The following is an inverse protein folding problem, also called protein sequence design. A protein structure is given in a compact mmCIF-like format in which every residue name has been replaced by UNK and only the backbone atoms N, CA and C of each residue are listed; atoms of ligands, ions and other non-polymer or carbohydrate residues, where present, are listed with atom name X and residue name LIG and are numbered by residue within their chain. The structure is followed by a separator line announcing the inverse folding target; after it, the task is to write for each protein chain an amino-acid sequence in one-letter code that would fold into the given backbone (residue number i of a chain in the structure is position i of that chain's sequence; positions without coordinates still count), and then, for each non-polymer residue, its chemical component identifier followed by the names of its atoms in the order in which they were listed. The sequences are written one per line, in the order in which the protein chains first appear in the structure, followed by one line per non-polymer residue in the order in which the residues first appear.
data_IF_521405404217
#
_entry.id   IF_521405404217
#
_cell.length_a   1.000
_cell.length_b   1.000
_cell.length_c   1.000
_cell.angle_alpha   90.00
_cell.angle_beta   90.00
_cell.angle_gamma   90.00
#
_symmetry.space_group_name_H-M   'P 1'
#
loop_
_entity.id
_entity.type
_entity.pdbx_description
1 polymer ?
#
# COMPACT_ATOMS: atom_id res chain seq x y z
N UNK A 1 28.97 -32.82 10.90
CA UNK A 1 28.10 -31.75 11.74
C UNK A 1 28.90 -30.95 10.67
N UNK A 2 27.70 -29.62 10.71
CA UNK A 2 27.87 -28.29 9.58
C UNK A 2 28.96 -27.55 10.65
N UNK A 3 29.83 -26.81 10.21
CA UNK A 3 30.45 -25.51 11.16
C UNK A 3 29.95 -24.42 11.53
N UNK A 4 29.94 -23.84 12.50
CA UNK A 4 29.24 -22.89 13.01
C UNK A 4 29.51 -21.49 12.19
N UNK A 5 30.10 -21.66 11.48
CA UNK A 5 30.30 -20.76 10.36
C UNK A 5 29.76 -20.96 9.22
N UNK A 6 29.59 -22.28 8.70
CA UNK A 6 28.31 -22.01 7.74
C UNK A 6 26.90 -22.30 8.64
N UNK A 7 26.41 -22.83 9.51
CA UNK A 7 24.69 -22.74 10.05
C UNK A 7 24.65 -20.55 9.92
N UNK A 8 26.03 -20.29 10.32
CA UNK A 8 25.92 -18.63 10.81
C UNK A 8 25.12 -17.81 9.14
N UNK A 9 26.10 -18.31 8.24
CA UNK A 9 25.90 -17.94 6.89
C UNK A 9 24.47 -18.44 6.27
N UNK A 10 24.24 -19.39 6.48
CA UNK A 10 22.82 -20.00 5.86
C UNK A 10 21.55 -19.27 6.86
N UNK A 11 22.09 -18.62 8.11
CA UNK A 11 20.72 -18.03 8.84
C UNK A 11 20.75 -16.46 8.49
N UNK A 12 22.22 -15.92 8.21
CA UNK A 12 22.14 -14.72 7.49
C UNK A 12 21.54 -14.82 6.10
N UNK A 13 21.56 -15.72 5.08
CA UNK A 13 21.19 -16.06 4.25
C UNK A 13 19.58 -16.33 4.05
N UNK A 14 18.92 -16.87 4.95
CA UNK A 14 17.69 -17.18 5.33
C UNK A 14 16.95 -15.64 6.02
N UNK A 15 17.64 -14.83 6.79
CA UNK A 15 17.07 -14.54 7.26
C UNK A 15 16.90 -12.92 6.42
N UNK A 16 18.01 -12.74 4.84
CA UNK A 16 17.80 -11.47 4.22
C UNK A 16 16.88 -12.44 2.99
N UNK A 17 16.43 -13.46 2.74
CA UNK A 17 15.56 -14.00 1.92
C UNK A 17 14.36 -13.80 2.75
N UNK A 18 14.12 -13.71 3.94
CA UNK A 18 12.74 -13.02 4.35
C UNK A 18 12.51 -11.60 4.42
N UNK A 19 13.58 -11.07 4.57
CA UNK A 19 13.39 -9.38 4.23
C UNK A 19 12.65 -9.03 3.09
N UNK A 20 13.37 -9.64 1.82
CA UNK A 20 12.82 -9.52 0.63
C UNK A 20 11.47 -10.00 0.49
N UNK A 21 10.44 -10.94 1.47
CA UNK A 21 8.96 -11.36 1.47
C UNK A 21 8.81 -10.00 2.25
N UNK A 22 9.11 -9.21 2.98
CA UNK A 22 8.30 -8.07 3.68
C UNK A 22 7.68 -7.09 2.91
N UNK A 23 6.31 -7.00 2.83
CA UNK A 23 5.72 -5.80 2.24
C UNK A 23 6.11 -4.34 2.63
N UNK A 24 6.65 -4.35 4.38
CA UNK A 24 6.98 -3.00 4.62
C UNK A 24 8.51 -2.56 4.44
N UNK A 25 8.72 -1.59 3.89
CA UNK A 25 10.17 -0.86 3.70
C UNK A 25 10.60 -0.32 4.97
N UNK A 26 9.70 0.07 5.64
CA UNK A 26 10.28 1.17 6.48
C UNK A 26 9.23 1.06 7.60
N UNK A 27 9.72 1.03 9.20
CA UNK A 27 8.79 1.35 10.27
C UNK A 27 9.30 2.52 10.42
N UNK A 28 8.70 3.94 10.91
CA UNK A 28 9.24 5.26 11.73
C UNK A 28 8.08 4.90 13.02
N UNK A 29 9.43 5.17 13.90
CA UNK A 29 8.60 5.11 15.33
C UNK A 29 9.38 6.66 16.17
N UNK A 30 8.02 7.73 15.96
CA UNK A 30 8.51 8.80 16.60
C UNK A 30 7.20 9.11 17.84
N UNK A 31 8.44 9.15 19.06
CA UNK A 31 7.13 9.25 20.39
C UNK A 31 6.62 7.98 20.26
N UNK A 32 5.45 8.35 20.42
CA UNK A 32 4.13 7.18 20.77
C UNK A 32 3.71 7.03 19.60
N UNK A 33 4.01 7.03 18.66
CA UNK A 33 3.79 7.00 17.09
C UNK A 33 4.44 6.10 15.94
N UNK A 34 3.76 4.94 15.62
CA UNK A 34 4.56 4.35 14.60
C UNK A 34 3.53 4.44 13.40
N UNK A 35 4.82 4.50 12.36
CA UNK A 35 4.35 4.86 11.18
C UNK A 35 5.04 3.34 10.21
N UNK A 36 3.71 2.39 9.67
CA UNK A 36 4.55 1.83 8.83
C UNK A 36 4.05 1.91 7.14
N UNK A 37 5.25 2.02 5.87
CA UNK A 37 5.27 2.18 5.31
C UNK A 37 5.51 1.05 4.00
N UNK A 38 4.79 0.46 3.04
CA UNK A 38 4.94 -0.10 2.20
C UNK A 38 6.04 -0.31 1.09
N UNK A 39 6.08 -1.06 0.44
CA UNK A 39 6.61 -0.95 -0.66
C UNK A 39 5.93 -0.05 -2.00
N UNK A 40 6.51 0.63 -2.87
CA UNK A 40 5.50 0.86 -4.16
C UNK A 40 4.80 -0.16 -4.65
N UNK A 41 3.51 -0.46 -4.56
CA UNK A 41 2.54 -0.97 -5.21
C UNK A 41 2.34 -1.15 -6.90
N UNK A 42 1.57 -1.68 -7.37
CA UNK A 42 0.97 -1.29 -8.88
C UNK A 42 -0.22 -0.88 -8.33
N UNK A 43 -1.63 -1.86 -7.96
CA UNK A 43 -2.79 -1.89 -7.48
C UNK A 43 -3.11 -2.47 -6.80
N UNK A 44 -4.78 -2.38 -5.91
CA UNK A 44 -5.38 -2.94 -5.12
C UNK A 44 -5.48 -4.20 -5.68
N UNK A 45 -5.20 -5.59 -5.17
CA UNK A 45 -5.48 -6.91 -5.78
C UNK A 45 -7.34 -7.41 -5.24
N UNK A 46 -7.39 -7.86 -3.87
CA UNK A 46 -8.05 -8.09 -2.82
C UNK A 46 -8.12 -7.63 -1.43
N UNK A 47 -9.58 -7.73 -1.06
CA UNK A 47 -9.33 -7.14 0.57
C UNK A 47 -10.47 -7.70 1.13
N UNK A 48 -10.88 -7.44 2.32
CA UNK A 48 -11.85 -8.31 3.06
C UNK A 48 -11.45 -8.60 4.80
N UNK A 49 -12.68 -8.63 5.53
CA UNK A 49 -12.36 -9.54 6.78
C UNK A 49 -12.02 -10.76 6.32
N UNK A 50 -11.27 -11.47 7.27
CA UNK A 50 -10.91 -12.70 7.26
C UNK A 50 -12.16 -13.81 7.83
N UNK A 51 -13.06 -14.44 6.99
CA UNK A 51 -13.82 -15.31 7.61
C UNK A 51 -14.19 -16.14 9.04
N UNK A 52 -12.78 -16.49 9.19
CA UNK A 52 -12.19 -17.34 10.55
C UNK A 52 -11.82 -16.52 11.27
N UNK A 53 -11.21 -15.02 11.39
CA UNK A 53 -10.74 -14.33 11.84
C UNK A 53 -11.32 -12.99 11.56
N UNK A 54 -11.94 -12.48 12.28
CA UNK A 54 -12.80 -11.50 12.35
C UNK A 54 -12.26 -10.31 12.58
N UNK A 55 -11.14 -10.14 13.38
CA UNK A 55 -10.37 -9.02 13.78
C UNK A 55 -9.29 -8.89 13.22
N UNK A 56 -8.97 -9.37 11.57
CA UNK A 56 -8.21 -9.37 11.11
C UNK A 56 -8.81 -9.01 9.23
N UNK A 57 -8.14 -7.68 8.80
CA UNK A 57 -8.66 -7.12 7.89
C UNK A 57 -7.72 -7.28 6.49
N UNK A 58 -7.40 -8.11 6.08
CA UNK A 58 -6.64 -8.60 4.64
C UNK A 58 -6.48 -7.03 3.74
N UNK A 59 -5.37 -6.51 3.37
CA UNK A 59 -5.22 -6.34 2.11
C UNK A 59 -4.01 -6.64 1.13
N UNK A 60 -4.49 -6.83 -0.22
CA UNK A 60 -3.53 -7.23 -0.97
C UNK A 60 -3.25 -6.60 -2.09
N UNK A 61 -2.03 -6.46 -2.55
CA UNK A 61 -1.58 -5.62 -3.65
C UNK A 61 -1.17 -6.83 -4.67
N UNK A 62 -1.16 -6.06 -6.03
CA UNK A 62 -0.16 -7.05 -6.80
C UNK A 62 1.55 -5.71 -7.29
N UNK A 63 2.43 -6.52 -7.29
CA UNK A 63 3.68 -6.01 -7.53
C UNK A 63 4.09 -4.96 -8.20
N UNK A 64 5.01 -4.06 -8.44
CA UNK A 64 4.98 -2.71 -9.28
C UNK A 64 5.59 -3.48 -10.77
N UNK A 65 6.73 -4.45 -10.54
CA UNK A 65 6.92 -4.68 -11.69
C UNK A 65 6.58 -6.12 -11.96
N UNK A 66 6.25 -7.04 -11.46
CA UNK A 66 5.63 -8.19 -11.49
C UNK A 66 4.06 -8.09 -10.97
N UNK A 67 3.12 -8.22 -11.45
CA UNK A 67 1.84 -8.03 -11.25
C UNK A 67 1.17 -9.47 -10.83
N UNK A 68 1.74 -10.47 -10.98
CA UNK A 68 1.25 -11.65 -10.65
C UNK A 68 1.84 -12.07 -9.21
N UNK A 69 2.78 -10.89 -8.94
CA UNK A 69 3.57 -11.01 -7.22
C UNK A 69 2.77 -10.53 -6.61
N UNK A 70 1.51 -11.36 -5.89
CA UNK A 70 0.91 -10.73 -4.49
C UNK A 70 1.76 -10.48 -3.21
N UNK A 71 1.92 -9.21 -2.46
CA UNK A 71 2.05 -9.17 -1.23
C UNK A 71 0.97 -8.55 -0.35
N UNK A 72 0.71 -9.03 0.84
CA UNK A 72 -0.53 -8.36 1.32
C UNK A 72 -0.09 -8.10 3.01
N UNK A 73 -0.60 -7.35 3.60
CA UNK A 73 -0.96 -7.24 5.01
C UNK A 73 -2.22 -7.24 5.64
N UNK A 74 -2.28 -7.09 7.21
CA UNK A 74 -3.44 -7.47 7.73
C UNK A 74 -3.77 -5.83 8.56
N UNK A 75 -4.57 -4.83 8.26
CA UNK A 75 -5.50 -4.40 9.69
C UNK A 75 -6.07 -5.11 10.27
N UNK A 76 -5.73 -4.65 12.37
CA UNK A 76 -5.79 -5.40 13.39
C UNK A 76 -7.40 -4.61 13.57
N UNK A 77 -8.30 -5.54 14.09
CA UNK A 77 -9.23 -4.79 15.21
C UNK A 77 -8.61 -3.86 15.93
N UNK A 78 -9.17 -2.83 16.53
CA UNK A 78 -8.50 -1.74 17.55
C UNK A 78 -8.10 -2.49 18.91
N UNK A 79 -7.69 -2.14 20.00
CA UNK A 79 -6.93 -2.46 21.54
C UNK A 79 -7.43 -1.25 21.97
N UNK A 80 -7.25 -1.18 22.86
CA UNK A 80 -6.62 0.10 24.32
C UNK A 80 -7.32 1.34 23.83
N UNK A 81 -6.32 2.00 23.89
CA UNK A 81 -6.55 3.54 24.09
C UNK A 81 -6.39 4.00 22.49
N UNK A 82 -5.96 3.10 21.48
CA UNK A 82 -6.07 3.58 20.15
C UNK A 82 -7.69 3.30 19.57
N UNK A 83 -7.21 4.25 17.95
CA UNK A 83 -8.60 4.66 17.68
C UNK A 83 -8.51 4.84 16.26
N UNK A 84 -9.77 3.90 15.06
CA UNK A 84 -9.10 4.52 13.61
C UNK A 84 -9.82 6.08 13.56
N UNK A 85 -8.89 6.43 13.00
CA UNK A 85 -9.20 8.32 12.43
C UNK A 85 -9.42 8.22 10.74
N UNK A 86 -9.61 7.42 10.26
CA UNK A 86 -10.10 7.25 8.51
C UNK A 86 -8.78 6.85 7.76
N UNK A 87 -9.46 7.15 6.16
CA UNK A 87 -8.96 6.84 5.47
C UNK A 87 -8.06 8.35 4.35
N UNK A 88 -6.80 8.32 4.18
CA UNK A 88 -6.63 9.33 3.62
C UNK A 88 -5.77 9.10 1.97
N UNK A 89 -5.94 10.00 1.56
CA UNK A 89 -4.86 9.79 0.39
C UNK A 89 -4.36 11.10 -0.10
N UNK A 90 -3.20 10.92 -0.46
CA UNK A 90 -1.84 11.63 -0.48
C UNK A 90 -1.08 11.27 -1.44
N UNK A 91 0.41 12.33 -1.44
CA UNK A 91 1.61 11.98 -2.48
C UNK A 91 2.70 12.73 -1.59
N UNK A 92 3.87 11.87 -1.73
CA UNK A 92 5.02 12.15 -1.31
C UNK A 92 6.52 11.70 -2.24
N UNK A 93 7.86 12.63 -2.23
CA UNK A 93 8.91 11.91 -2.72
C UNK A 93 9.00 10.32 -1.75
N UNK A 94 9.24 9.26 -2.94
CA UNK A 94 9.69 8.08 -2.16
C UNK A 94 10.72 7.69 -1.37
N UNK A 95 10.34 6.68 -0.14
CA UNK A 95 11.13 6.44 0.76
C UNK A 95 12.15 5.78 0.53
N UNK A 96 12.22 5.39 -0.72
CA UNK A 96 13.42 4.68 -1.13
C UNK A 96 13.31 4.55 -3.01
N UNK A 97 14.51 5.43 -3.65
CA UNK A 97 14.78 5.40 -4.72
C UNK A 97 14.37 3.77 -5.56
N UNK A 98 13.35 4.09 -5.87
CA UNK A 98 12.58 2.41 -7.15
C UNK A 98 13.23 3.28 -8.52
N UNK A 99 13.96 2.34 -9.13
CA UNK A 99 14.33 2.40 -10.56
C UNK A 99 13.23 1.47 -11.58
N UNK A 100 12.46 2.39 -12.40
CA UNK A 100 11.96 1.74 -13.35
C UNK A 100 12.66 1.36 -14.64
N UNK A 101 12.68 0.34 -15.15
CA UNK A 101 13.03 0.03 -16.21
C UNK A 101 11.77 -0.43 -17.64
N UNK A 102 11.51 0.28 -18.39
CA UNK A 102 10.83 -0.16 -19.45
C UNK A 102 11.43 -0.01 -20.94
N UNK A 103 11.11 -0.53 -21.85
CA UNK A 103 11.70 0.21 -23.17
C UNK A 103 10.57 0.16 -24.06
N UNK A 104 11.23 1.29 -25.06
CA UNK A 104 10.32 2.31 -25.52
C UNK A 104 11.27 2.38 -27.18
N UNK A 105 10.89 1.51 -28.75
CA UNK A 105 11.41 1.84 -29.68
C UNK A 105 12.79 0.65 -29.40
N UNK A 106 12.81 -0.31 -28.76
CA UNK A 106 13.85 -1.23 -28.65
C UNK A 106 15.27 -0.51 -27.98
N UNK A 107 14.82 0.19 -27.13
CA UNK A 107 15.84 1.35 -26.30
C UNK A 107 14.92 0.99 -24.89
N UNK A 108 16.35 0.29 -23.43
CA UNK A 108 15.68 0.17 -22.32
C UNK A 108 16.02 1.46 -21.99
N UNK A 109 15.04 2.31 -21.46
CA UNK A 109 15.25 3.46 -20.39
C UNK A 109 15.10 3.28 -18.90
N UNK A 110 15.85 4.15 -18.20
CA UNK A 110 15.37 3.77 -16.73
C UNK A 110 14.72 4.85 -16.01
N UNK A 111 13.87 5.00 -15.44
CA UNK A 111 13.33 6.28 -14.54
C UNK A 111 12.99 5.92 -13.17
N UNK A 112 13.01 7.01 -12.43
CA UNK A 112 12.97 6.95 -10.76
C UNK A 112 11.41 7.79 -10.71
N UNK A 113 10.63 7.92 -9.48
CA UNK A 113 9.79 7.88 -9.39
C UNK A 113 10.22 9.69 -8.31
N UNK A 114 9.82 10.39 -9.21
CA UNK A 114 9.56 11.95 -8.41
C UNK A 114 8.64 12.15 -7.31
N UNK A 115 7.77 11.33 -7.51
CA UNK A 115 6.40 11.07 -6.85
C UNK A 115 5.52 9.84 -6.69
N UNK A 116 5.39 9.63 -5.30
CA UNK A 116 4.65 8.67 -4.92
C UNK A 116 2.95 8.70 -4.44
N UNK A 117 2.37 8.16 -4.54
CA UNK A 117 0.74 8.17 -4.20
C UNK A 117 0.56 7.45 -3.03
N UNK A 118 -0.38 7.52 -2.32
CA UNK A 118 -0.39 6.58 -1.65
C UNK A 118 -2.29 6.58 -0.88
N UNK A 119 -2.46 5.33 -0.40
CA UNK A 119 -3.76 5.03 0.53
C UNK A 119 -3.23 5.04 2.15
N UNK A 120 -3.35 6.02 3.31
CA UNK A 120 -3.24 6.14 4.98
C UNK A 120 -4.39 5.88 5.27
N UNK A 121 -3.81 4.91 6.44
CA UNK A 121 -4.68 4.43 6.87
C UNK A 121 -4.38 4.45 8.17
N UNK A 122 -5.43 5.86 8.99
CA UNK A 122 -4.64 6.41 10.03
C UNK A 122 -5.14 6.14 11.12
N UNK A 123 -4.37 5.95 12.62
CA UNK A 123 -4.78 5.51 13.73
C UNK A 123 -4.54 6.72 14.86
N UNK A 124 -4.80 6.55 16.12
CA UNK A 124 -4.69 7.36 16.93
C UNK A 124 -2.99 7.74 17.35
N UNK A 125 -2.72 6.16 17.43
CA UNK A 125 -1.09 5.86 18.09
C UNK A 125 -0.58 5.15 16.33
N UNK A 126 -0.87 5.78 15.07
CA UNK A 126 -0.24 5.34 13.92
C UNK A 126 -0.65 5.16 12.77
N UNK A 127 -0.15 5.14 11.88
CA UNK A 127 -0.55 5.41 10.39
C UNK A 127 0.02 3.96 9.77
N UNK A 128 -0.94 3.42 8.34
CA UNK A 128 -0.21 2.74 7.68
C UNK A 128 -0.28 3.28 6.37
N UNK A 129 1.24 3.52 5.76
CA UNK A 129 0.93 3.82 4.48
C UNK A 129 1.36 3.05 3.33
N UNK A 130 0.12 2.58 2.06
CA UNK A 130 0.37 1.44 1.12
C UNK A 130 0.54 3.05 -0.32
N UNK A 131 1.75 2.50 -0.62
CA UNK A 131 1.97 3.41 -2.03
C UNK A 131 1.61 3.14 -2.92
N UNK A 132 0.91 3.35 -3.88
CA UNK A 132 0.33 2.59 -4.91
C UNK A 132 0.64 3.72 -6.27
N UNK A 133 1.03 2.98 -7.25
CA UNK A 133 1.59 3.80 -8.75
C UNK A 133 0.39 3.67 -9.63
N UNK A 134 -0.80 3.10 -9.27
CA UNK A 134 -1.89 2.96 -10.15
C UNK A 134 -2.75 4.74 -9.94
N UNK A 135 -2.72 4.74 -8.93
CA UNK A 135 -3.28 5.89 -7.92
C UNK A 135 -2.42 7.41 -9.21
N UNK A 136 -1.24 7.40 -9.60
CA UNK A 136 -0.90 8.54 -10.06
C UNK A 136 -1.64 8.57 -11.89
N UNK A 137 -2.36 7.79 -11.81
CA UNK A 137 -3.30 7.41 -13.39
C UNK A 137 -4.43 8.47 -13.10
N UNK A 138 -4.74 8.72 -12.25
CA UNK A 138 -6.38 9.93 -11.89
C UNK A 138 -5.81 10.98 -12.19
N UNK A 139 -4.79 11.34 -12.14
CA UNK A 139 -4.22 13.06 -12.53
C UNK A 139 -2.86 13.13 -13.91
N UNK A 140 -3.56 11.97 -14.79
CA UNK A 140 -2.71 11.68 -16.31
C UNK A 140 -4.21 11.71 -17.11
N UNK A 141 -4.48 13.00 -18.01
CA UNK A 141 -5.46 13.39 -18.69
C UNK A 141 -5.78 11.96 -19.69
N UNK A 142 -4.68 11.26 -20.24
CA UNK A 142 -4.92 10.26 -21.24
C UNK A 142 -5.05 9.20 -20.48
N UNK A 143 -4.93 9.11 -19.28
CA UNK A 143 -5.55 7.84 -18.76
C UNK A 143 -6.41 7.82 -17.43
N UNK A 144 -7.15 9.19 -17.16
CA UNK A 144 -8.17 9.12 -16.40
C UNK A 144 -9.56 8.39 -16.84
N UNK A 145 -9.81 9.07 -17.79
CA UNK A 145 -11.11 7.85 -18.20
C UNK A 145 -10.71 6.92 -18.70
N UNK A 146 -9.91 6.11 -18.74
CA UNK A 146 -9.80 4.34 -18.58
C UNK A 146 -10.42 3.86 -18.38
N UNK A 147 -10.50 2.03 -18.84
CA UNK A 147 -11.34 1.40 -18.04
C UNK A 147 -10.84 1.12 -16.59
N UNK A 148 -9.36 1.03 -16.71
CA UNK A 148 -8.67 0.83 -15.49
C UNK A 148 -8.60 1.97 -14.52
N UNK A 149 -8.62 3.10 -14.49
CA UNK A 149 -8.86 4.02 -13.67
C UNK A 149 -10.32 4.31 -12.87
N UNK A 150 -11.32 3.78 -14.24
CA UNK A 150 -12.72 3.90 -13.48
C UNK A 150 -12.33 2.65 -12.32
N UNK A 151 -12.33 1.35 -13.16
CA UNK A 151 -12.28 -0.23 -12.00
C UNK A 151 -11.45 0.35 -10.93
N UNK A 152 -10.32 1.06 -10.39
CA UNK A 152 -9.75 1.29 -9.57
C UNK A 152 -10.36 1.82 -8.47
N UNK A 153 -10.94 3.50 -8.71
CA UNK A 153 -12.27 4.21 -8.16
C UNK A 153 -13.02 3.27 -7.98
N UNK A 154 -13.89 2.36 -7.97
CA UNK A 154 -14.60 1.71 -7.50
C UNK A 154 -14.26 0.52 -6.48
N UNK A 155 -13.08 -0.42 -7.17
CA UNK A 155 -12.55 -1.13 -5.90
C UNK A 155 -11.94 -0.33 -4.69
N UNK A 156 -11.34 1.14 -4.88
CA UNK A 156 -10.99 2.15 -3.82
C UNK A 156 -12.41 2.44 -2.80
N UNK A 157 -13.75 2.88 -3.08
CA UNK A 157 -15.04 2.63 -2.85
C UNK A 157 -15.58 1.85 -2.25
N UNK A 158 -15.12 0.34 -2.47
CA UNK A 158 -14.93 -0.61 -1.75
C UNK A 158 -14.25 -1.08 -0.55
N UNK A 159 -13.11 -0.70 -0.94
CA UNK A 159 -12.16 -0.80 0.27
C UNK A 159 -12.69 0.34 1.22
N UNK A 160 -12.96 1.32 1.06
CA UNK A 160 -13.15 2.31 2.17
C UNK A 160 -14.59 2.25 2.84
N UNK A 161 -15.66 1.57 2.05
CA UNK A 161 -16.68 1.15 3.05
C UNK A 161 -16.12 0.21 3.59
N UNK A 162 -15.53 -1.07 3.35
CA UNK A 162 -15.44 -2.44 3.86
C UNK A 162 -14.67 -1.72 5.39
N UNK A 163 -13.32 -1.15 5.28
CA UNK A 163 -12.50 -0.94 6.42
C UNK A 163 -13.64 0.17 7.03
N UNK A 164 -14.37 0.61 6.73
CA UNK A 164 -15.17 1.88 7.29
C UNK A 164 -16.32 0.63 8.15
N UNK A 165 -16.82 0.42 7.76
CA UNK A 165 -17.69 -1.31 8.24
C UNK A 165 -16.48 -1.76 9.70
N UNK A 166 -15.50 -2.30 9.37
CA UNK A 166 -14.63 -3.16 10.25
C UNK A 166 -14.37 -2.42 11.20
N UNK A 167 -14.12 -1.36 11.08
CA UNK A 167 -13.93 -0.39 12.27
C UNK A 167 -15.45 0.14 12.96
N UNK A 168 -16.49 -0.18 12.76
CA UNK A 168 -17.71 0.15 12.83
C UNK A 168 -18.20 1.95 12.75
N UNK A 169 -17.62 2.44 11.83
CA UNK A 169 -17.52 3.51 11.63
C UNK A 169 -18.33 3.86 10.07
N UNK A 170 -19.45 4.75 10.21
CA UNK A 170 -20.25 5.30 9.42
C UNK A 170 -18.95 6.39 7.81
N UNK A 171 -19.01 5.07 6.60
CA UNK A 171 -18.36 6.40 5.97
C UNK A 171 -19.17 7.83 4.97
N UNK A 172 -18.65 8.91 5.11
CA UNK A 172 -18.89 10.17 4.57
C UNK A 172 -19.68 10.14 3.33
N UNK A 173 -20.76 10.74 2.82
CA UNK A 173 -21.62 10.98 2.08
C UNK A 173 -19.91 11.02 0.46
N UNK A 174 -19.90 10.88 -0.39
CA UNK A 174 -19.25 10.79 -1.52
C UNK A 174 -17.88 9.87 -1.90
N UNK A 175 -17.68 9.60 0.02
CA UNK A 175 -16.05 8.55 0.28
C UNK A 175 -14.88 9.81 -0.21
N UNK A 176 -14.16 9.15 -0.04
CA UNK A 176 -12.50 9.75 0.20
C UNK A 176 -11.67 9.90 -0.88
N UNK A 177 -11.81 8.79 -1.80
CA UNK A 177 -11.22 8.81 -3.06
C UNK A 177 -11.73 10.23 -4.19
N UNK A 178 -13.18 10.09 -4.09
CA UNK A 178 -13.73 11.22 -4.95
C UNK A 178 -13.47 12.03 -4.96
N UNK A 179 -13.72 12.20 -3.23
CA UNK A 179 -13.56 14.06 -2.84
C UNK A 179 -11.65 14.13 -3.09
N UNK A 180 -10.88 13.44 -3.07
CA UNK A 180 -9.77 13.49 -3.04
C UNK A 180 -9.07 14.03 -4.74
N UNK A 181 -9.83 13.17 -5.74
CA UNK A 181 -9.58 13.39 -6.99
C UNK A 181 -10.44 14.75 -7.37
N UNK A 182 -11.18 14.93 -7.15
CA UNK A 182 -12.03 16.08 -7.08
C UNK A 182 -11.38 17.42 -6.92
N UNK A 183 -10.76 17.18 -5.83
CA UNK A 183 -9.87 18.35 -5.04
C UNK A 183 -8.19 18.46 -6.02
N UNK A 184 -7.78 17.77 -6.62
CA UNK A 184 -6.63 17.79 -7.08
C UNK A 184 -6.89 17.77 -8.58
N UNK A 185 -7.89 17.46 -9.03
CA UNK A 185 -7.57 17.90 -11.01
C UNK A 185 -8.61 19.19 -11.11
N UNK A 186 -7.19 20.09 -10.35
CA UNK A 186 -7.52 21.32 -11.05
C UNK A 186 -6.31 21.58 -11.89
#
# INVERSE_FOLDING_TARGET
MKSILERLKEKKIKIAAQKDKLIFIKVENNSDLTFYHTKIMMDLYRFGVNKKQNHKFFISFRGLFNQEKIESFHLFAVRDDDKFLGIFYGFRKPIKNVVRRYEENGVMKASTFSKVYYIEFRFKKGSVFCYLEGLAYFFKERKFGTKYCKSLIIKLSILEDRVYKFYDKKLPNGGFISKWIKRNQK
#
